data_IF_913623395118
#
_entry.id   IF_913623395118
#
_cell.length_a   1.000
_cell.length_b   1.000
_cell.length_c   1.000
_cell.angle_alpha   90.00
_cell.angle_beta   90.00
_cell.angle_gamma   90.00
#
_symmetry.space_group_name_H-M   'P 1'
#
loop_
_entity.id
_entity.type
_entity.pdbx_description
1 polymer ?
#
# COMPACT_ATOMS: atom_id res chain seq x y z
N UNK A 1 66.91 12.58 -9.41
CA UNK A 1 66.04 13.57 -10.05
C UNK A 1 65.21 12.62 -9.78
N UNK A 2 64.52 12.89 -8.64
CA UNK A 2 62.66 12.70 -8.20
C UNK A 2 61.82 12.82 -8.52
N UNK A 3 61.29 11.77 -9.41
CA UNK A 3 59.32 12.37 -9.83
C UNK A 3 59.03 11.73 -8.50
N UNK A 4 58.47 12.96 -8.02
CA UNK A 4 57.41 12.36 -6.97
C UNK A 4 56.03 12.47 -7.68
N UNK A 5 55.53 11.28 -8.51
CA UNK A 5 53.97 12.34 -8.68
C UNK A 5 53.06 12.01 -7.59
N UNK A 6 52.50 13.03 -7.20
CA UNK A 6 51.26 13.48 -6.31
C UNK A 6 50.54 12.71 -6.55
N UNK A 7 49.88 11.55 -6.15
CA UNK A 7 48.69 10.93 -6.08
C UNK A 7 47.68 12.30 -5.47
N UNK A 8 47.27 13.62 -6.04
CA UNK A 8 45.86 13.89 -6.10
C UNK A 8 44.57 12.85 -5.51
N UNK A 9 44.47 12.95 -4.64
CA UNK A 9 43.32 12.12 -3.68
C UNK A 9 42.39 12.96 -4.29
N UNK A 10 41.63 12.44 -5.25
CA UNK A 10 40.60 13.05 -5.94
C UNK A 10 39.07 12.23 -4.51
N UNK A 11 39.11 12.91 -3.47
CA UNK A 11 37.31 12.85 -3.14
C UNK A 11 36.92 13.65 -3.66
N UNK A 12 36.12 12.44 -4.36
CA UNK A 12 34.76 12.92 -5.08
C UNK A 12 33.72 13.77 -4.15
N UNK A 13 34.06 14.98 -4.83
CA UNK A 13 32.90 15.58 -4.45
C UNK A 13 31.71 15.23 -4.95
N UNK A 14 30.61 14.46 -3.52
CA UNK A 14 29.24 14.37 -3.87
C UNK A 14 28.81 15.18 -4.35
N UNK A 15 28.07 15.14 -5.66
CA UNK A 15 27.36 16.55 -6.34
C UNK A 15 26.20 16.40 -5.51
N UNK A 16 25.70 17.94 -5.05
CA UNK A 16 24.40 17.87 -4.00
C UNK A 16 22.93 17.41 -4.28
N UNK A 17 23.34 17.81 -5.73
CA UNK A 17 22.16 17.23 -6.67
C UNK A 17 21.87 15.52 -6.50
N UNK A 18 22.96 15.41 -6.96
CA UNK A 18 22.78 13.74 -6.75
C UNK A 18 22.72 13.11 -5.30
N UNK A 19 23.21 13.44 -4.51
CA UNK A 19 22.57 13.58 -2.98
C UNK A 19 21.26 13.25 -2.58
N UNK A 20 20.84 14.33 -3.27
CA UNK A 20 19.24 14.95 -2.88
C UNK A 20 18.56 13.78 -3.21
N UNK A 21 18.85 13.82 -4.95
CA UNK A 21 18.51 12.52 -5.54
C UNK A 21 17.59 10.93 -5.19
N UNK A 22 19.43 10.84 -4.96
CA UNK A 22 19.66 9.80 -3.94
C UNK A 22 18.73 9.51 -2.43
N UNK A 23 18.42 10.49 -2.05
CA UNK A 23 17.70 10.40 -0.33
C UNK A 23 16.41 10.30 -0.60
N UNK A 24 15.94 11.38 -2.06
CA UNK A 24 14.21 11.06 -1.91
C UNK A 24 13.64 9.84 -2.84
N UNK A 25 14.93 9.30 -3.50
CA UNK A 25 14.70 7.79 -4.31
C UNK A 25 14.79 6.74 -3.48
N UNK A 26 15.60 6.60 -2.10
CA UNK A 26 15.75 6.22 -0.31
C UNK A 26 14.15 6.40 0.25
N UNK A 27 13.28 7.01 0.15
CA UNK A 27 12.09 8.09 0.69
C UNK A 27 11.21 6.97 0.03
N UNK A 28 11.48 6.25 -1.47
CA UNK A 28 10.40 5.72 -2.49
C UNK A 28 8.82 6.41 -2.43
N UNK A 29 8.88 7.56 -2.98
CA UNK A 29 7.69 8.24 -3.10
C UNK A 29 6.29 7.53 -4.26
N UNK A 30 6.95 6.71 -4.58
CA UNK A 30 5.95 5.33 -5.64
C UNK A 30 4.95 4.85 -4.65
N UNK A 31 5.68 4.15 -3.50
CA UNK A 31 5.04 3.25 -2.83
C UNK A 31 3.99 4.28 -1.56
N UNK A 32 3.91 5.84 -1.82
CA UNK A 32 2.94 6.73 -1.11
C UNK A 32 1.44 6.21 -1.74
N UNK A 33 1.08 5.88 -2.99
CA UNK A 33 -0.11 5.10 -3.01
C UNK A 33 -0.48 4.13 -2.69
N UNK A 34 -0.15 2.90 -1.69
CA UNK A 34 -0.43 2.09 -0.79
C UNK A 34 -0.83 3.26 0.52
N UNK A 35 -0.41 4.24 1.20
CA UNK A 35 -1.06 4.91 2.20
C UNK A 35 -2.51 5.57 1.73
N UNK A 36 -2.89 5.44 0.52
CA UNK A 36 -4.66 5.89 0.08
C UNK A 36 -5.34 4.82 0.52
N UNK A 37 -5.03 4.04 1.23
CA UNK A 37 -5.52 2.54 2.43
C UNK A 37 -6.40 3.78 3.09
N UNK A 38 -5.93 4.83 4.09
CA UNK A 38 -6.67 5.62 4.69
C UNK A 38 -7.59 6.44 4.24
N UNK A 39 -7.99 6.69 3.30
CA UNK A 39 -9.14 7.50 2.49
C UNK A 39 -10.64 6.44 2.62
N UNK A 40 -9.79 5.51 2.70
CA UNK A 40 -11.28 4.09 2.64
C UNK A 40 -12.46 4.32 3.53
N UNK A 41 -12.05 4.37 4.73
CA UNK A 41 -13.16 5.05 5.97
C UNK A 41 -13.74 6.48 5.60
N UNK A 42 -13.00 7.15 5.13
CA UNK A 42 -14.06 8.32 4.59
C UNK A 42 -14.67 8.39 3.38
N UNK A 43 -14.00 7.15 2.71
CA UNK A 43 -15.11 7.22 1.27
C UNK A 43 -16.11 6.70 1.65
N UNK A 44 -16.50 5.81 2.55
CA UNK A 44 -17.41 4.82 2.62
C UNK A 44 -18.41 5.37 4.01
N UNK A 45 -18.32 6.39 4.25
CA UNK A 45 -18.94 7.11 5.72
C UNK A 45 -19.85 8.16 4.77
N UNK A 46 -19.47 8.62 3.61
CA UNK A 46 -20.32 9.55 3.49
C UNK A 46 -19.66 11.05 3.63
N UNK A 47 -18.26 11.01 4.34
CA UNK A 47 -17.93 12.72 4.84
C UNK A 47 -16.70 13.23 3.62
N UNK A 48 -16.37 12.31 2.32
CA UNK A 48 -15.44 12.22 1.69
C UNK A 48 -15.24 14.17 1.54
N UNK A 49 -16.24 15.00 1.00
CA UNK A 49 -16.24 16.03 0.50
C UNK A 49 -16.32 17.16 2.18
N UNK A 50 -16.76 16.59 3.07
CA UNK A 50 -16.59 17.43 4.56
C UNK A 50 -14.92 17.85 4.57
N UNK A 51 -14.49 18.99 4.64
CA UNK A 51 -13.45 19.66 4.43
C UNK A 51 -13.01 19.48 5.80
N UNK A 52 -13.20 19.77 6.85
CA UNK A 52 -12.34 19.22 8.12
C UNK A 52 -11.92 17.56 8.01
N UNK A 53 -13.06 16.42 7.66
CA UNK A 53 -12.41 15.16 7.66
C UNK A 53 -11.49 14.87 6.93
N UNK A 54 -11.67 15.73 5.23
CA UNK A 54 -10.72 15.31 4.43
C UNK A 54 -9.53 16.21 4.60
N UNK A 55 -9.16 17.17 5.62
CA UNK A 55 -7.95 17.34 5.72
C UNK A 55 -7.15 16.74 6.69
N UNK A 56 -8.19 16.11 8.30
CA UNK A 56 -7.83 15.00 9.19
C UNK A 56 -7.00 13.78 8.49
N UNK A 57 -8.07 13.58 7.43
CA UNK A 57 -7.25 12.25 6.65
C UNK A 57 -5.63 12.64 5.96
N UNK A 58 -6.23 13.80 5.14
CA UNK A 58 -4.69 14.06 4.32
C UNK A 58 -3.60 14.41 5.19
N UNK A 59 -3.77 14.81 6.97
CA UNK A 59 -2.46 15.04 7.43
C UNK A 59 -2.07 13.85 7.69
N UNK A 60 -3.04 13.29 8.03
CA UNK A 60 -2.53 11.19 8.38
C UNK A 60 -2.37 10.23 7.58
N UNK A 61 -2.38 11.00 5.94
CA UNK A 61 -1.87 10.34 4.75
C UNK A 61 -0.30 10.94 5.00
N UNK A 62 -0.04 12.12 4.65
CA UNK A 62 1.32 12.73 5.10
C UNK A 62 2.26 11.80 6.09
N UNK A 63 1.59 11.75 7.28
CA UNK A 63 2.33 10.94 8.46
C UNK A 63 2.79 9.71 8.34
N UNK A 64 1.59 8.81 7.76
CA UNK A 64 1.88 7.21 7.27
C UNK A 64 2.63 7.54 5.75
N UNK A 65 3.07 8.42 5.14
CA UNK A 65 3.96 8.57 4.07
C UNK A 65 5.11 8.53 4.59
N UNK A 66 5.24 9.48 5.96
CA UNK A 66 7.04 9.69 6.52
C UNK A 66 7.21 8.43 7.11
N UNK A 67 5.92 7.85 8.20
CA UNK A 67 6.54 7.08 8.24
C UNK A 67 7.19 5.32 7.87
N UNK A 68 6.47 5.54 6.18
CA UNK A 68 6.55 4.35 5.28
C UNK A 68 8.01 4.79 4.93
N UNK A 69 8.18 5.60 4.28
CA UNK A 69 9.16 6.32 4.06
C UNK A 69 10.76 5.73 4.75
N UNK A 70 10.53 6.37 5.92
CA UNK A 70 11.38 5.67 7.59
C UNK A 70 11.96 4.49 7.22
N UNK A 71 10.45 3.59 7.23
CA UNK A 71 10.95 1.96 7.46
C UNK A 71 11.47 1.79 6.19
N UNK A 72 11.10 1.75 4.97
CA UNK A 72 12.10 1.48 3.54
C UNK A 72 13.75 2.07 3.67
N UNK A 73 13.65 3.06 4.15
CA UNK A 73 15.38 3.58 4.88
C UNK A 73 15.67 2.69 5.39
N UNK A 74 15.18 2.60 6.65
CA UNK A 74 15.55 1.38 7.69
C UNK A 74 15.76 0.37 7.75
N UNK A 75 14.72 -0.54 6.39
CA UNK A 75 14.97 -1.64 5.71
C UNK A 75 16.32 -1.54 4.62
N UNK A 76 16.26 -0.94 3.83
CA UNK A 76 17.74 -0.75 2.48
C UNK A 76 18.60 -0.57 3.68
N UNK A 77 19.17 0.12 4.56
CA UNK A 77 20.39 0.16 5.89
C UNK A 77 20.64 -1.13 6.08
N UNK A 78 19.59 -2.11 6.66
CA UNK A 78 19.62 -3.52 6.88
C UNK A 78 19.69 -4.50 5.79
N UNK A 79 19.71 -3.76 4.90
CA UNK A 79 19.86 -5.12 3.85
C UNK A 79 21.21 -4.52 2.72
N UNK A 80 21.37 -3.84 3.13
CA UNK A 80 22.68 -2.85 2.15
C UNK A 80 23.75 -4.04 1.99
N UNK A 81 24.37 -4.96 2.59
CA UNK A 81 25.34 -5.78 2.21
C UNK A 81 24.54 -6.99 1.58
N UNK A 82 23.36 -7.27 1.97
CA UNK A 82 23.01 -8.64 0.86
C UNK A 82 22.76 -7.53 -0.80
N UNK A 83 22.03 -6.74 -0.47
CA UNK A 83 21.57 -5.93 -2.31
C UNK A 83 22.42 -5.86 -2.99
N UNK A 84 23.93 -5.23 -2.80
CA UNK A 84 25.30 -5.25 -3.45
C UNK A 84 25.13 -6.36 -4.00
N UNK A 85 25.17 -7.36 -3.37
CA UNK A 85 25.13 -8.92 -4.73
C UNK A 85 23.74 -9.06 -5.73
N UNK A 86 22.77 -8.14 -5.47
CA UNK A 86 21.75 -8.64 -6.07
C UNK A 86 21.78 -7.83 -7.26
N UNK A 87 21.12 -8.53 -8.28
CA UNK A 87 20.81 -8.02 -10.23
C UNK A 87 20.44 -6.72 -9.74
N UNK A 88 19.10 -6.79 -9.21
CA UNK A 88 18.54 -5.25 -9.29
C UNK A 88 18.59 -4.44 -8.51
N UNK A 89 18.55 -4.89 -6.74
CA UNK A 89 18.89 -4.44 -6.26
C UNK A 89 20.27 -3.52 -5.47
N UNK A 90 21.24 -3.94 -6.22
CA UNK A 90 22.43 -3.13 -6.15
C UNK A 90 22.29 -1.85 -6.47
N UNK A 91 21.42 -1.18 -6.98
CA UNK A 91 20.93 -0.05 -7.46
C UNK A 91 20.48 0.97 -6.32
N UNK A 92 19.78 0.77 -5.52
CA UNK A 92 19.18 1.31 -4.46
C UNK A 92 20.57 2.14 -3.56
N UNK A 93 19.63 3.50 -3.61
CA UNK A 93 21.09 4.76 -2.72
C UNK A 93 21.89 4.19 -1.74
N UNK A 94 21.15 3.11 -0.88
CA UNK A 94 22.38 2.75 0.19
C UNK A 94 23.28 1.67 -0.36
N UNK A 95 22.74 0.31 -0.91
CA UNK A 95 23.52 -0.31 -1.32
C UNK A 95 24.63 0.40 -2.20
N UNK A 96 24.05 0.91 -3.28
CA UNK A 96 25.09 1.66 -3.88
C UNK A 96 26.30 2.27 -3.83
N UNK A 97 26.24 2.83 -2.55
CA UNK A 97 27.01 3.96 -1.54
C UNK A 97 26.91 4.98 -1.68
N UNK A 98 25.55 5.87 -2.93
CA UNK A 98 24.89 6.98 -3.61
C UNK A 98 24.66 7.64 -2.23
N UNK A 99 23.73 7.30 -1.27
CA UNK A 99 23.59 7.88 0.24
C UNK A 99 24.68 6.34 1.45
N UNK A 100 25.22 7.89 1.69
CA UNK A 100 26.04 6.71 2.66
C UNK A 100 24.73 6.14 3.81
N UNK A 101 24.99 5.49 4.63
CA UNK A 101 24.39 5.26 5.67
C UNK A 101 24.10 5.98 7.06
N UNK A 102 25.00 7.01 7.29
CA UNK A 102 24.80 7.43 8.68
C UNK A 102 24.05 8.90 7.91
N UNK A 103 23.71 9.25 6.71
CA UNK A 103 23.06 10.05 6.27
C UNK A 103 21.34 9.37 6.05
N UNK A 104 21.66 8.27 5.52
CA UNK A 104 20.51 7.57 5.76
C UNK A 104 19.42 7.34 7.19
N UNK A 105 20.22 7.26 7.93
CA UNK A 105 20.10 6.84 9.60
C UNK A 105 19.13 8.40 9.75
N UNK A 106 20.38 9.39 9.15
CA UNK A 106 19.58 10.35 10.18
C UNK A 106 18.49 10.99 9.49
N UNK A 107 18.18 10.29 7.50
CA UNK A 107 16.79 10.80 7.06
C UNK A 107 16.18 9.99 7.56
N UNK A 108 15.97 9.27 8.49
CA UNK A 108 14.65 7.46 8.81
C UNK A 108 14.10 8.48 9.92
N UNK A 109 15.30 9.10 10.78
CA UNK A 109 14.95 9.27 12.17
C UNK A 109 14.89 10.76 12.05
N UNK A 110 14.74 11.36 11.14
CA UNK A 110 14.08 12.66 10.66
C UNK A 110 12.51 12.57 10.15
N UNK A 111 12.38 11.43 9.44
CA UNK A 111 11.02 10.95 8.88
C UNK A 111 10.03 10.62 9.95
N UNK A 112 10.61 9.82 10.80
CA UNK A 112 10.29 9.16 12.15
C UNK A 112 9.38 10.16 13.15
N UNK A 113 10.44 11.49 13.10
CA UNK A 113 9.98 12.57 13.40
C UNK A 113 9.00 13.39 13.35
N UNK A 114 8.68 13.52 12.03
CA UNK A 114 7.76 14.34 11.58
C UNK A 114 6.90 13.60 11.04
N UNK A 115 6.91 12.26 11.36
CA UNK A 115 5.28 11.20 11.52
C UNK A 115 4.75 11.30 12.62
N UNK A 116 5.55 11.28 13.61
CA UNK A 116 5.33 11.25 14.73
C UNK A 116 4.70 13.08 15.56
N UNK A 117 5.44 13.54 14.82
CA UNK A 117 5.00 15.20 15.50
C UNK A 117 3.59 15.22 14.62
N UNK A 118 3.49 15.09 13.39
CA UNK A 118 2.09 15.03 12.25
C UNK A 118 0.77 14.15 13.55
N UNK A 119 1.18 12.99 13.69
CA UNK A 119 0.13 11.85 14.63
C UNK A 119 -0.03 12.54 15.88
N UNK A 120 0.81 13.10 16.77
CA UNK A 120 0.40 13.76 18.33
C UNK A 120 -0.91 14.94 17.74
N UNK A 121 -0.94 15.47 16.79
CA UNK A 121 -1.79 16.90 16.29
C UNK A 121 -3.52 15.62 16.00
N UNK A 122 -3.36 14.69 15.87
CA UNK A 122 -4.98 14.01 15.29
C UNK A 122 -5.40 13.38 16.59
N UNK A 123 -6.22 12.37 15.98
CA UNK A 123 -6.55 11.39 17.04
C UNK A 123 -5.26 10.21 18.45
N UNK A 124 -5.30 10.20 19.50
CA UNK A 124 -4.47 9.29 20.09
C UNK A 124 -4.48 7.83 19.59
N UNK A 125 -5.60 7.50 19.32
CA UNK A 125 -5.72 5.90 18.30
C UNK A 125 -4.77 5.83 16.82
N UNK A 126 -5.05 7.26 16.50
CA UNK A 126 -4.05 7.01 15.19
C UNK A 126 -2.37 7.32 15.67
N UNK A 127 -2.26 8.22 16.75
CA UNK A 127 -1.26 7.80 17.08
C UNK A 127 -0.78 6.53 17.57
N UNK A 128 -0.99 5.74 18.01
CA UNK A 128 -0.60 4.36 18.72
C UNK A 128 -0.72 3.49 17.43
N UNK A 129 -1.71 3.58 16.53
CA UNK A 129 -1.86 2.87 14.87
C UNK A 129 -0.41 3.32 14.38
N UNK A 130 0.41 4.64 14.22
CA UNK A 130 2.13 5.24 13.29
C UNK A 130 2.70 4.24 14.33
N UNK A 131 2.48 3.96 15.67
CA UNK A 131 3.78 3.56 16.43
C UNK A 131 3.65 1.97 16.04
N UNK A 132 2.45 1.73 15.94
CA UNK A 132 2.50 0.00 15.81
C UNK A 132 2.93 -0.54 14.28
N UNK A 133 2.67 0.56 13.38
CA UNK A 133 2.99 0.38 12.04
C UNK A 133 4.70 0.30 12.02
N UNK A 134 5.37 1.60 12.79
CA UNK A 134 6.83 1.39 12.86
C UNK A 134 7.22 0.37 13.40
N UNK A 135 7.04 -0.34 14.90
CA UNK A 135 7.50 -1.61 15.39
C UNK A 135 7.20 -2.14 14.45
N UNK A 136 6.10 -2.99 13.77
CA UNK A 136 5.56 -4.44 12.56
C UNK A 136 6.75 -3.99 11.94
N UNK A 137 6.92 -2.66 11.07
CA UNK A 137 8.21 -3.09 10.40
C UNK A 137 9.42 -3.02 10.34
N UNK A 138 9.66 -2.54 11.55
CA UNK A 138 11.12 -2.51 12.44
C UNK A 138 11.66 -4.08 12.82
N UNK A 139 11.06 -4.95 13.22
CA UNK A 139 10.68 -6.63 13.42
C UNK A 139 10.43 -7.31 12.45
N UNK A 140 10.08 -6.81 11.14
CA UNK A 140 10.09 -7.29 9.84
C UNK A 140 11.15 -7.38 9.42
N UNK A 141 12.17 -5.93 9.22
CA UNK A 141 13.57 -5.92 8.75
C UNK A 141 14.28 -6.45 9.65
N UNK A 142 14.21 -6.94 10.62
CA UNK A 142 14.94 -7.51 11.51
C UNK A 142 15.08 -9.43 11.50
N UNK A 143 14.24 -9.35 11.33
CA UNK A 143 14.06 -11.17 10.73
C UNK A 143 12.98 -11.70 10.75
N UNK A 144 11.66 -11.10 10.66
CA UNK A 144 10.24 -12.20 10.52
C UNK A 144 10.01 -12.01 8.89
N UNK A 145 10.55 -11.44 8.10
CA UNK A 145 10.64 -11.44 6.63
C UNK A 145 11.21 -12.95 6.31
N UNK A 146 12.01 -13.26 7.09
CA UNK A 146 12.07 -14.58 6.67
C UNK A 146 11.35 -15.86 7.20
N UNK A 147 10.40 -16.07 7.68
CA UNK A 147 9.66 -16.32 8.24
C UNK A 147 8.65 -16.78 7.42
N UNK A 148 8.12 -17.70 6.31
CA UNK A 148 7.46 -18.05 5.49
C UNK A 148 5.95 -17.64 6.24
N UNK A 149 4.83 -17.96 5.69
CA UNK A 149 3.55 -17.39 6.00
C UNK A 149 3.59 -15.89 6.83
N UNK A 150 3.90 -15.48 7.41
CA UNK A 150 4.55 -14.53 8.96
C UNK A 150 4.64 -13.31 7.94
N UNK A 151 5.98 -13.70 6.75
CA UNK A 151 6.19 -12.45 5.99
C UNK A 151 4.64 -11.96 4.96
N UNK A 152 4.16 -12.75 4.62
CA UNK A 152 2.52 -12.41 4.19
C UNK A 152 1.77 -12.06 4.99
N UNK A 153 1.54 -12.55 6.00
CA UNK A 153 0.95 -11.36 7.44
C UNK A 153 1.06 -10.55 7.50
N UNK A 154 2.01 -9.80 7.44
CA UNK A 154 3.30 -8.58 8.29
C UNK A 154 2.71 -7.68 7.25
N UNK A 155 2.76 -8.23 5.61
CA UNK A 155 2.65 -7.01 4.73
C UNK A 155 1.15 -6.76 5.00
N UNK A 156 0.00 -7.67 4.89
CA UNK A 156 -1.22 -7.79 4.92
C UNK A 156 -1.56 -6.88 6.50
N UNK A 157 -0.78 -6.88 7.40
CA UNK A 157 -1.07 -6.38 8.65
C UNK A 157 -0.87 -4.86 8.64
N UNK A 158 0.24 -4.53 7.75
CA UNK A 158 0.32 -2.87 7.34
C UNK A 158 -0.31 -2.70 6.69
N UNK A 159 -1.23 -3.23 5.34
CA UNK A 159 -2.76 -2.62 4.93
C UNK A 159 -3.78 -2.52 5.91
N UNK A 160 -4.16 -3.35 6.70
CA UNK A 160 -5.04 -3.48 7.91
C UNK A 160 -5.33 -2.36 8.64
N UNK A 161 -3.85 -1.62 9.38
CA UNK A 161 -3.52 -1.02 10.17
C UNK A 161 -3.82 0.53 9.82
N UNK A 162 -3.57 0.84 8.24
CA UNK A 162 -3.73 1.96 7.68
C UNK A 162 -5.30 2.11 7.04
N UNK A 163 -6.40 1.35 7.17
CA UNK A 163 -7.47 1.25 6.69
C UNK A 163 -7.99 2.13 8.39
N UNK A 164 -7.70 1.38 9.30
CA UNK A 164 -7.62 1.45 10.89
C UNK A 164 -7.86 2.38 11.16
N UNK A 165 -6.07 3.32 11.04
CA UNK A 165 -5.98 4.71 11.22
C UNK A 165 -6.97 5.87 10.57
N UNK A 166 -7.17 5.28 9.15
CA UNK A 166 -7.97 6.25 8.37
C UNK A 166 -9.14 6.53 9.41
N UNK A 167 -9.70 5.38 9.41
CA UNK A 167 -10.90 5.01 10.20
C UNK A 167 -10.70 6.27 11.85
N UNK A 168 -10.11 5.73 12.37
CA UNK A 168 -9.90 6.62 13.70
C UNK A 168 -9.60 8.28 13.99
N UNK A 169 -8.93 8.53 12.84
CA UNK A 169 -8.73 10.00 12.47
C UNK A 169 -9.60 10.73 12.85
N UNK A 170 -11.39 10.17 12.18
CA UNK A 170 -12.07 10.55 11.93
C UNK A 170 -13.21 9.93 12.50
N UNK A 171 -13.08 9.42 13.76
CA UNK A 171 -14.06 8.47 14.36
C UNK A 171 -15.27 7.55 13.86
N UNK A 172 -14.96 6.68 12.55
CA UNK A 172 -15.68 5.83 12.05
C UNK A 172 -15.45 4.63 12.45
N UNK A 173 -16.89 4.48 12.31
CA UNK A 173 -17.20 2.79 12.65
C UNK A 173 -17.12 2.33 11.24
N UNK A 174 -15.96 1.26 11.50
CA UNK A 174 -16.11 0.09 10.36
C UNK A 174 -16.69 -1.09 10.44
N UNK A 175 -17.49 -1.45 9.75
CA UNK A 175 -18.72 -2.76 9.61
C UNK A 175 -17.47 -3.93 9.01
N UNK A 176 -17.90 -4.77 10.00
CA UNK A 176 -17.93 -6.08 10.09
C UNK A 176 -16.85 -7.14 8.88
N UNK A 177 -18.11 -6.64 7.64
CA UNK A 177 -18.28 -6.92 6.25
C UNK A 177 -16.99 -6.54 5.56
N UNK A 178 -17.00 -4.67 5.98
CA UNK A 178 -15.57 -4.10 5.38
C UNK A 178 -14.11 -4.17 5.88
N UNK A 179 -14.41 -5.00 6.69
CA UNK A 179 -13.05 -5.24 7.89
C UNK A 179 -12.59 -6.76 6.81
N UNK A 180 -13.80 -7.67 6.73
CA UNK A 180 -13.26 -8.69 6.48
C UNK A 180 -12.74 -8.60 4.81
N UNK A 181 -13.47 -7.71 4.07
CA UNK A 181 -13.00 -7.38 2.52
C UNK A 181 -11.74 -6.60 2.62
N UNK A 182 -11.15 -5.90 3.43
CA UNK A 182 -10.05 -5.60 3.37
C UNK A 182 -8.44 -6.55 4.04
N UNK A 183 -8.66 -7.08 4.94
CA UNK A 183 -8.68 -8.37 5.42
C UNK A 183 -8.07 -9.24 3.81
N UNK A 184 -9.36 -10.01 3.37
CA UNK A 184 -8.87 -10.34 2.03
C UNK A 184 -8.17 -9.76 0.85
N UNK A 185 -8.42 -9.02 0.64
CA UNK A 185 -7.85 -8.19 -0.37
C UNK A 185 -5.84 -7.74 0.23
N UNK A 186 -6.05 -7.46 1.30
CA UNK A 186 -4.41 -7.35 1.93
C UNK A 186 -3.76 -8.18 1.73
N UNK A 187 -4.65 -9.65 2.02
CA UNK A 187 -3.73 -10.91 1.81
C UNK A 187 -3.76 -11.50 0.77
N UNK A 188 -4.30 -11.11 -0.44
CA UNK A 188 -4.58 -11.22 -1.61
C UNK A 188 -3.34 -10.16 -2.16
N UNK A 189 -3.10 -9.19 -2.25
CA UNK A 189 -1.83 -8.63 -2.96
C UNK A 189 -0.47 -9.30 -2.22
N UNK A 190 -0.90 -9.50 -0.59
CA UNK A 190 0.69 -9.89 -0.29
C UNK A 190 1.11 -11.39 -0.65
N UNK A 191 -0.41 -12.01 -0.72
CA UNK A 191 0.52 -13.37 -1.70
C UNK A 191 0.88 -13.25 -3.09
N UNK A 192 0.06 -12.46 -3.80
CA UNK A 192 0.55 -12.35 -4.87
C UNK A 192 1.97 -11.44 -5.17
N UNK A 193 2.50 -10.51 -4.06
CA UNK A 193 3.43 -10.45 -4.27
C UNK A 193 4.83 -11.59 -3.97
N UNK A 194 4.65 -12.22 -3.15
CA UNK A 194 5.43 -13.38 -2.87
C UNK A 194 5.37 -14.22 -3.88
N UNK A 195 4.19 -14.59 -4.53
CA UNK A 195 4.08 -14.99 -5.68
C UNK A 195 5.05 -14.50 -7.05
N UNK A 196 5.00 -13.17 -7.15
CA UNK A 196 6.04 -12.77 -8.42
C UNK A 196 7.23 -12.29 -8.03
N UNK A 197 7.75 -12.39 -6.75
CA UNK A 197 9.23 -12.24 -6.08
C UNK A 197 9.31 -13.98 -6.35
N UNK A 198 8.75 -15.39 -6.42
CA UNK A 198 9.23 -16.29 -6.80
C UNK A 198 9.55 -16.35 -8.10
N UNK A 199 8.79 -16.17 -9.55
CA UNK A 199 9.03 -16.19 -10.61
C UNK A 199 10.18 -16.10 -10.62
N UNK A 200 11.19 -14.37 -10.49
CA UNK A 200 12.43 -13.99 -10.33
C UNK A 200 13.30 -14.37 -10.27
N UNK A 201 13.30 -14.92 -9.09
CA UNK A 201 13.96 -15.86 -8.16
C UNK A 201 14.72 -17.03 -9.02
N UNK A 202 13.57 -17.74 -9.53
CA UNK A 202 14.00 -18.72 -10.40
C UNK A 202 14.45 -18.36 -11.52
N UNK A 203 14.72 -17.80 -12.53
CA UNK A 203 15.01 -17.44 -13.42
C UNK A 203 16.51 -16.26 -13.41
N UNK A 204 16.64 -16.68 -12.03
CA UNK A 204 18.11 -16.22 -11.97
C UNK A 204 19.20 -16.48 -10.97
N UNK A 205 18.58 -17.62 -10.68
CA UNK A 205 19.43 -18.86 -9.39
C UNK A 205 19.70 -17.56 -8.38
N UNK A 206 18.85 -17.15 -8.10
CA UNK A 206 19.39 -15.76 -7.13
C UNK A 206 18.65 -15.88 -5.85
N UNK A 207 19.14 -16.33 -4.72
CA UNK A 207 18.17 -16.36 -3.48
C UNK A 207 18.41 -15.59 -3.20
N UNK A 208 17.65 -14.34 -2.58
CA UNK A 208 17.92 -13.07 -1.77
C UNK A 208 17.25 -13.32 -0.08
N UNK A 209 16.12 -14.53 -0.40
CA UNK A 209 15.42 -14.39 1.03
C UNK A 209 15.36 -15.72 1.29
N UNK A 210 15.70 -16.02 2.55
CA UNK A 210 15.35 -17.53 3.32
C UNK A 210 13.92 -18.21 2.99
N UNK A 211 13.11 -17.36 3.04
CA UNK A 211 11.60 -17.67 3.52
C UNK A 211 10.86 -17.78 1.87
N UNK A 212 11.23 -17.46 0.97
CA UNK A 212 11.20 -17.85 -0.86
C UNK A 212 11.76 -19.02 -1.02
N UNK A 213 12.60 -19.76 -0.49
CA UNK A 213 13.45 -21.10 -0.90
C UNK A 213 12.17 -22.32 -0.02
N UNK A 214 11.75 -21.81 0.69
CA UNK A 214 10.50 -22.59 1.49
C UNK A 214 9.03 -22.56 0.75
N UNK A 215 8.90 -21.55 -0.22
CA UNK A 215 7.37 -21.50 -0.52
C UNK A 215 7.86 -22.34 -1.88
N UNK A 216 6.48 -23.23 -2.32
CA UNK A 216 5.97 -24.20 -3.30
C UNK A 216 5.67 -23.08 -4.19
N UNK A 217 5.56 -22.89 -5.58
CA UNK A 217 4.88 -22.34 -6.07
C UNK A 217 3.64 -22.87 -6.59
N UNK A 218 3.14 -23.92 -6.17
CA UNK A 218 1.86 -24.27 -6.51
C UNK A 218 1.12 -23.98 -5.00
N UNK A 219 1.39 -23.78 -3.73
CA UNK A 219 0.90 -23.14 -2.59
C UNK A 219 0.84 -21.86 -2.71
N UNK A 220 1.83 -20.91 -3.25
CA UNK A 220 1.42 -19.51 -3.18
C UNK A 220 0.21 -19.19 -4.59
N UNK A 221 -0.01 -20.10 -5.54
CA UNK A 221 -1.11 -20.14 -6.36
C UNK A 221 -2.49 -20.17 -5.58
N UNK A 222 -2.40 -21.40 -5.07
CA UNK A 222 -3.44 -21.76 -4.04
C UNK A 222 -3.51 -20.52 -3.07
N UNK A 223 -2.94 -20.00 -2.27
CA UNK A 223 -3.18 -18.61 -1.86
C UNK A 223 -3.49 -17.52 -2.32
N UNK A 224 -3.18 -16.91 -3.24
CA UNK A 224 -3.84 -16.04 -4.26
C UNK A 224 -4.77 -16.36 -4.95
N UNK A 225 -5.60 -17.59 -5.01
CA UNK A 225 -6.69 -18.28 -5.40
C UNK A 225 -7.54 -17.85 -4.35
N UNK A 226 -7.09 -18.29 -3.34
CA UNK A 226 -8.23 -18.14 -1.62
C UNK A 226 -8.66 -17.39 -1.57
N UNK A 227 -7.57 -16.10 -1.49
CA UNK A 227 -7.53 -14.89 -0.98
C UNK A 227 -8.02 -13.81 -2.04
N UNK A 228 -8.15 -14.08 -3.40
CA UNK A 228 -8.56 -13.45 -4.55
C UNK A 228 -10.15 -13.68 -4.46
N UNK A 229 -10.41 -15.43 -4.44
CA UNK A 229 -12.25 -15.72 -3.95
C UNK A 229 -12.87 -14.86 -2.88
N UNK A 230 -11.81 -15.04 -1.94
CA UNK A 230 -12.51 -14.29 -0.43
C UNK A 230 -12.55 -12.72 -0.48
N UNK A 231 -12.02 -12.04 -1.29
CA UNK A 231 -12.07 -10.46 -1.80
C UNK A 231 -13.24 -9.96 -2.34
N UNK A 232 -13.67 -10.90 -3.49
CA UNK A 232 -14.71 -10.62 -4.04
C UNK A 232 -16.21 -11.06 -3.35
N UNK A 233 -15.87 -11.97 -2.82
CA UNK A 233 -17.02 -12.56 -2.05
C UNK A 233 -17.14 -11.64 -0.97
N UNK A 234 -16.37 -11.32 0.07
CA UNK A 234 -16.35 -10.48 1.27
C UNK A 234 -16.83 -9.04 0.57
N UNK A 235 -16.39 -8.39 -0.99
CA UNK A 235 -16.93 -6.98 -1.02
C UNK A 235 -18.52 -7.19 -1.51
N UNK A 236 -18.81 -8.31 -2.18
CA UNK A 236 -20.44 -8.79 -2.45
C UNK A 236 -20.86 -8.65 -0.86
N UNK A 237 -20.39 -9.23 0.29
CA UNK A 237 -20.89 -9.39 1.37
C UNK A 237 -21.33 -8.41 2.35
N UNK A 238 -20.20 -7.30 1.91
CA UNK A 238 -20.16 -6.07 2.42
C UNK A 238 -21.33 -4.95 1.66
N UNK A 239 -21.57 -5.10 0.16
CA UNK A 239 -22.32 -4.32 -0.52
C UNK A 239 -24.03 -4.95 -0.65
N UNK A 240 -24.17 -6.15 -0.05
CA UNK A 240 -25.58 -6.69 0.33
C UNK A 240 -26.00 -6.47 1.75
N UNK A 241 -25.00 -6.41 2.81
CA UNK A 241 -25.19 -6.50 4.49
C UNK A 241 -25.19 -5.08 4.57
N UNK A 242 -24.26 -4.30 4.31
CA UNK A 242 -23.18 -3.15 4.77
C UNK A 242 -23.39 -1.80 4.23
N UNK A 243 -24.12 -1.80 2.53
CA UNK A 243 -23.98 -0.69 1.95
C UNK A 243 -24.26 0.30 2.33
N UNK A 244 -23.54 1.18 2.15
CA UNK A 244 -23.88 2.56 2.73
C UNK A 244 -25.12 3.38 1.68
N UNK A 245 -26.19 4.11 1.69
CA UNK A 245 -27.06 4.38 1.85
C UNK A 245 -26.91 5.48 0.01
N UNK A 246 -27.21 5.24 -0.68
CA UNK A 246 -26.90 5.78 -2.13
C UNK A 246 -27.67 7.32 -1.84
N UNK A 247 -26.83 8.51 -2.38
CA UNK A 247 -27.43 9.97 -2.21
C UNK A 247 -28.04 10.16 -3.48
N UNK A 248 -28.23 9.57 -4.37
CA UNK A 248 -28.92 9.93 -5.47
C UNK A 248 -30.68 9.49 -5.55
N UNK A 249 -31.04 10.73 -5.40
CA UNK A 249 -32.60 11.26 -5.57
C UNK A 249 -33.40 10.56 -6.31
N UNK A 250 -32.93 10.29 -7.84
CA UNK A 250 -33.58 8.95 -9.01
C UNK A 250 -33.05 8.05 -7.98
N UNK A 251 -32.42 7.34 -7.65
CA UNK A 251 -32.54 5.76 -6.93
C UNK A 251 -33.18 5.81 -6.01
N UNK A 252 -33.51 6.61 -5.27
CA UNK A 252 -34.50 6.61 -3.97
C UNK A 252 -35.72 6.66 -4.49
N UNK A 253 -36.62 7.48 -5.67
CA UNK A 253 -37.60 7.43 -6.32
C UNK A 253 -37.60 5.95 -7.19
N UNK A 254 -36.87 5.57 -7.74
CA UNK A 254 -36.66 4.07 -8.42
C UNK A 254 -36.72 2.82 -7.07
N UNK A 255 -36.05 2.96 -5.85
CA UNK A 255 -36.15 1.95 -5.02
C UNK A 255 -38.09 2.18 -4.78
N UNK A 256 -38.77 3.43 -4.42
CA UNK A 256 -39.90 3.24 -3.98
C UNK A 256 -40.80 2.71 -5.21
N UNK A 257 -40.68 3.09 -6.03
CA UNK A 257 -41.29 2.33 -7.12
C UNK A 257 -41.11 0.86 -7.77
N UNK A 258 -40.28 0.17 -7.21
CA UNK A 258 -39.59 -1.09 -7.49
C UNK A 258 -40.16 -2.63 -6.27
N UNK A 259 -40.15 -1.85 -4.99
CA UNK A 259 -40.63 -2.61 -3.92
C UNK A 259 -39.44 -3.20 -3.79
N UNK A 260 -38.71 -3.68 -4.43
CA UNK A 260 -37.66 -4.29 -4.11
C UNK A 260 -36.45 -4.18 -3.13
N UNK A 261 -35.86 -4.67 -2.74
CA UNK A 261 -34.91 -4.33 -1.78
C UNK A 261 -33.23 -4.47 -2.06
N UNK A 262 -33.36 -4.44 -3.48
CA UNK A 262 -32.09 -4.64 -4.81
C UNK A 262 -31.67 -3.33 -4.60
N UNK A 263 -32.64 -1.91 -5.23
CA UNK A 263 -32.08 -1.36 -5.38
C UNK A 263 -31.36 -0.30 -4.13
N UNK A 264 -31.88 -0.84 -3.18
CA UNK A 264 -30.57 -0.26 -2.15
C UNK A 264 -29.38 -0.31 -1.70
N UNK A 265 -29.09 -1.10 -2.65
CA UNK A 265 -27.78 -1.83 -2.53
C UNK A 265 -26.67 -2.04 -4.13
N UNK A 266 -27.23 -0.21 -4.53
CA UNK A 266 -26.69 0.10 -5.67
C UNK A 266 -25.03 -0.28 -5.81
N UNK A 267 -24.60 -0.30 -4.90
CA UNK A 267 -22.69 -1.08 -4.68
C UNK A 267 -22.50 -1.91 -5.28
N UNK A 268 -23.48 -3.47 -5.42
CA UNK A 268 -23.30 -4.32 -6.02
C UNK A 268 -23.03 -3.92 -7.31
N UNK A 269 -23.86 -3.45 -8.45
CA UNK A 269 -23.43 -3.05 -9.41
C UNK A 269 -21.92 -2.99 -9.36
N UNK A 270 -20.88 -2.94 -8.52
CA UNK A 270 -19.47 -3.06 -8.31
C UNK A 270 -18.98 -4.27 -8.69
N UNK A 271 -19.53 -5.45 -8.00
CA UNK A 271 -19.21 -6.70 -7.89
C UNK A 271 -18.48 -7.27 -9.47
N UNK A 272 -19.15 -6.74 -10.50
CA UNK A 272 -18.35 -7.22 -12.00
C UNK A 272 -16.86 -6.73 -11.90
N UNK A 273 -16.88 -5.36 -12.30
CA UNK A 273 -15.56 -4.75 -11.79
C UNK A 273 -14.80 -5.19 -11.08
N UNK A 274 -15.07 -5.60 -9.59
CA UNK A 274 -13.87 -5.80 -8.94
C UNK A 274 -13.71 -7.28 -9.35
N UNK A 275 -14.45 -8.13 -9.60
CA UNK A 275 -14.26 -9.22 -10.08
C UNK A 275 -12.71 -9.32 -11.65
N UNK A 276 -13.30 -8.60 -12.30
CA UNK A 276 -12.46 -8.27 -13.67
C UNK A 276 -10.99 -8.04 -12.81
N UNK A 277 -10.82 -6.97 -12.08
CA UNK A 277 -9.68 -6.49 -11.48
C UNK A 277 -8.95 -7.48 -10.90
N UNK A 278 -9.64 -8.43 -9.97
CA UNK A 278 -9.28 -9.66 -9.41
C UNK A 278 -8.09 -10.54 -10.23
N UNK A 279 -9.28 -10.68 -11.13
CA UNK A 279 -9.13 -11.78 -12.24
C UNK A 279 -7.76 -11.41 -13.22
N UNK A 280 -7.60 -9.85 -13.73
CA UNK A 280 -6.59 -9.21 -14.01
C UNK A 280 -5.16 -9.55 -13.69
N UNK A 281 -5.44 -9.27 -11.58
CA UNK A 281 -4.17 -9.29 -11.68
C UNK A 281 -3.33 -10.34 -10.85
N UNK A 282 -4.78 -11.46 -11.12
CA UNK A 282 -4.16 -12.72 -11.25
C UNK A 282 -3.54 -13.21 -12.32
N UNK A 283 -3.73 -13.27 -13.55
CA UNK A 283 -3.05 -13.44 -14.28
C UNK A 283 -1.93 -12.77 -15.04
N UNK A 284 -1.70 -11.11 -14.89
CA UNK A 284 -0.18 -10.83 -14.55
C UNK A 284 0.37 -11.18 -13.22
N UNK A 285 0.19 -11.52 -12.41
CA UNK A 285 1.13 -12.00 -11.66
C UNK A 285 1.51 -13.59 -12.07
N UNK A 286 0.76 -14.65 -12.59
CA UNK A 286 1.13 -15.95 -13.07
C UNK A 286 1.43 -15.85 -14.16
N UNK A 287 1.17 -14.74 -15.34
CA UNK A 287 2.45 -14.55 -16.11
C UNK A 287 3.81 -14.03 -15.93
N UNK A 288 4.18 -13.85 -14.68
CA UNK A 288 5.30 -13.51 -14.16
C UNK A 288 5.81 -11.98 -14.95
N UNK A 289 4.81 -10.98 -15.38
CA UNK A 289 5.13 -9.98 -16.15
C UNK A 289 5.68 -8.73 -15.16
N UNK A 290 5.72 -8.33 -13.52
CA UNK A 290 6.20 -7.87 -12.92
C UNK A 290 6.59 -8.19 -11.53
N UNK A 291 7.93 -7.76 -10.46
CA UNK A 291 8.31 -8.21 -9.71
C UNK A 291 7.61 -7.53 -8.56
N UNK A 292 6.77 -6.39 -8.57
CA UNK A 292 5.79 -5.55 -8.01
C UNK A 292 4.70 -5.62 -8.03
N UNK A 293 4.01 -5.69 -7.40
CA UNK A 293 2.46 -5.48 -7.35
C UNK A 293 2.19 -3.84 -7.74
N UNK A 294 2.94 -3.27 -7.07
CA UNK A 294 2.39 -1.47 -6.83
C UNK A 294 2.41 -1.01 -8.71
N UNK A 295 3.93 -1.97 -8.99
CA UNK A 295 4.06 -1.36 -10.46
C UNK A 295 2.67 -2.00 -11.58
N UNK A 296 2.71 -3.13 -11.58
CA UNK A 296 1.15 -3.93 -11.81
C UNK A 296 -0.11 -2.82 -11.92
N UNK A 297 -0.38 -2.36 -10.66
CA UNK A 297 -1.17 -1.79 -10.31
C UNK A 297 -1.15 0.47 -11.31
N UNK A 298 0.16 0.21 -11.47
CA UNK A 298 0.03 1.47 -12.28
C UNK A 298 0.02 1.24 -14.03
N UNK A 299 0.60 0.03 -13.95
CA UNK A 299 1.18 -0.08 -15.51
C UNK A 299 0.49 -0.75 -16.35
N UNK A 300 -0.79 -1.56 -15.67
CA UNK A 300 -2.08 -2.29 -16.65
C UNK A 300 -2.91 -1.60 -17.02
N UNK A 301 -2.87 -1.01 -17.81
CA UNK A 301 -3.96 -0.23 -18.46
C UNK A 301 -5.66 -0.96 -18.13
N UNK A 302 -5.91 -1.83 -18.26
CA UNK A 302 -6.74 -3.06 -18.26
C UNK A 302 -7.51 -2.57 -16.65
N UNK A 303 -6.56 -2.80 -16.11
CA UNK A 303 -6.27 -2.82 -14.13
C UNK A 303 -6.55 -1.22 -13.77
N UNK A 304 -5.57 -0.60 -14.23
CA UNK A 304 -5.66 0.79 -14.08
C UNK A 304 -7.15 1.99 -14.52
N UNK A 305 -7.91 1.13 -15.80
CA UNK A 305 -9.60 1.34 -15.78
C UNK A 305 -10.42 1.02 -14.61
N UNK A 306 -10.19 -0.55 -14.42
CA UNK A 306 -10.71 -1.43 -13.78
C UNK A 306 -11.39 -0.58 -12.28
N UNK A 307 -9.82 -0.06 -11.96
CA UNK A 307 -10.09 0.66 -10.33
C UNK A 307 -10.52 2.29 -10.65
N UNK A 308 -10.43 2.78 -12.08
CA UNK A 308 -10.90 4.11 -11.92
C UNK A 308 -12.46 4.02 -12.22
N UNK A 309 -13.00 3.07 -12.78
CA UNK A 309 -13.89 2.78 -13.24
C UNK A 309 -14.96 2.74 -11.94
N UNK A 310 -14.03 1.53 -11.36
CA UNK A 310 -15.09 0.70 -10.06
C UNK A 310 -15.03 2.20 -8.40
N UNK A 311 -13.82 2.97 -8.73
CA UNK A 311 -14.19 3.96 -7.71
C UNK A 311 -14.58 5.25 -8.12
N UNK A 312 -14.76 5.52 -9.69
CA UNK A 312 -16.00 6.65 -10.34
C UNK A 312 -17.23 5.79 -9.61
N UNK A 313 -17.46 4.74 -10.16
CA UNK A 313 -18.96 4.15 -9.79
C UNK A 313 -19.67 4.21 -8.09
N UNK A 314 -18.48 4.29 -7.27
CA UNK A 314 -18.82 4.35 -6.00
C UNK A 314 -18.57 6.17 -5.82
N UNK A 315 -17.63 6.69 -5.79
CA UNK A 315 -18.51 8.02 -5.81
C UNK A 315 -19.52 8.32 -6.52
N UNK A 316 -19.75 8.21 -7.68
CA UNK A 316 -21.18 8.31 -7.87
C UNK A 316 -22.35 8.12 -7.79
N UNK A 317 -22.24 6.71 -6.88
CA UNK A 317 -23.57 6.31 -6.07
C UNK A 317 -23.59 7.11 -5.31
N UNK A 318 -22.50 6.92 -3.99
CA UNK A 318 -22.62 7.36 -2.54
C UNK A 318 -22.85 9.11 -2.47
N UNK A 319 -22.14 9.99 -3.64
CA UNK A 319 -21.62 11.55 -3.82
C UNK A 319 -22.85 12.30 -4.69
N UNK A 320 -23.14 11.10 -5.64
CA UNK A 320 -23.92 11.86 -7.12
C UNK A 320 -25.24 13.00 -6.55
N UNK A 321 -25.61 12.53 -5.65
CA UNK A 321 -26.93 13.32 -5.36
C UNK A 321 -26.80 14.48 -4.26
N UNK A 322 -25.66 14.62 -3.64
CA UNK A 322 -25.09 15.77 -2.95
C UNK A 322 -24.72 17.02 -3.41
N UNK A 323 -26.12 17.92 -3.37
CA UNK A 323 -25.70 19.40 -4.13
C UNK A 323 -24.41 20.31 -3.01
N UNK A 324 -23.63 20.62 -3.48
CA UNK A 324 -22.72 21.25 -3.19
C UNK A 324 -23.16 22.37 -3.07
N UNK A 325 -24.10 22.79 -1.23
CA UNK A 325 -24.68 24.06 -0.97
C UNK A 325 -23.52 24.50 0.29
N UNK A 326 -22.39 24.99 -0.53
CA UNK A 326 -21.53 25.54 0.33
C UNK A 326 -19.95 26.00 -0.45
N UNK A 327 -20.10 26.81 -1.24
CA UNK A 327 -19.00 27.60 -1.89
C UNK A 327 -19.39 28.81 -1.85
#
# INVERSE_FOLDING_TARGET
>A
MDNLSTKTDKTKEVDSLSFFVAAVQAARPVHWIKNLALFAALLFTGDLFESLFFAKVFLAFLAFNFATSATYIINDIFDAKSDRFHPIKKERPVASGKLPVRFALIEALGLVGLALLLATGLNPLFHYSVLTYLAIQVLYSLGLKNIPILDILIIAMGFIIRVYAGAFVINAHLSVWFLLCVISVALFLASGKRRAELNIVKDADLITRKSLKRYKKELLNSYVTMFGNASWMSWALFTFFESPKASLPVWLFLAEISRTTTVNKLLMITIPIVIFGIMRYQALIFEGRSETPEKILLTDKALVASIVLWTSVIVWILYGGISVHGI
#
